data_IF_152892127262
#
_entry.id   IF_152892127262
#
_cell.length_a   1.000
_cell.length_b   1.000
_cell.length_c   1.000
_cell.angle_alpha   90.00
_cell.angle_beta   90.00
_cell.angle_gamma   90.00
#
_symmetry.space_group_name_H-M   'P 1'
#
loop_
_entity.id
_entity.type
_entity.pdbx_description
1 polymer ?
#
# COMPACT_ATOMS: atom_id res chain seq x y z
N UNK A 1 3.65 -53.92 36.21
CA UNK A 1 3.33 -52.65 36.69
C UNK A 1 3.08 -51.48 35.72
N UNK A 2 1.71 -50.93 35.62
CA UNK A 2 0.89 -50.51 34.66
C UNK A 2 1.11 -49.74 34.15
N UNK A 3 0.90 -49.68 32.47
CA UNK A 3 0.33 -48.84 31.60
C UNK A 3 0.43 -46.89 32.57
N UNK A 4 0.66 -45.91 31.20
CA UNK A 4 -0.06 -44.93 31.26
C UNK A 4 0.32 -44.36 29.65
N UNK A 5 -0.50 -44.69 28.86
CA UNK A 5 -1.14 -44.31 27.52
C UNK A 5 -1.36 -42.81 27.31
N UNK A 6 -1.40 -42.24 27.32
CA UNK A 6 -2.19 -41.08 26.79
C UNK A 6 -2.61 -40.50 25.66
N UNK A 7 -4.11 -41.32 25.63
CA UNK A 7 -4.76 -41.15 24.33
C UNK A 7 -5.82 -39.51 24.06
N UNK A 8 -4.93 -39.01 23.74
CA UNK A 8 -5.67 -37.44 23.06
C UNK A 8 -6.83 -38.08 22.37
N UNK A 9 -8.46 -37.70 22.94
CA UNK A 9 -9.54 -37.70 21.98
C UNK A 9 -9.90 -36.32 21.25
N UNK A 10 -9.65 -36.77 20.26
CA UNK A 10 -10.62 -34.96 19.42
C UNK A 10 -11.55 -35.52 19.18
N UNK A 11 -12.62 -35.33 19.73
CA UNK A 11 -13.94 -35.66 19.34
C UNK A 11 -14.27 -35.34 17.85
N UNK A 12 -14.34 -35.23 16.83
CA UNK A 12 -14.75 -35.07 16.00
C UNK A 12 -16.74 -35.42 15.75
N UNK A 13 -17.45 -34.56 15.91
CA UNK A 13 -18.79 -34.65 15.35
C UNK A 13 -19.28 -35.28 14.77
N UNK A 14 -20.32 -36.11 14.96
CA UNK A 14 -20.54 -37.22 13.79
C UNK A 14 -21.82 -36.73 13.23
N UNK A 15 -21.73 -36.61 11.63
CA UNK A 15 -22.90 -36.38 10.88
C UNK A 15 -23.02 -38.24 10.42
N UNK A 16 -24.50 -38.67 10.44
CA UNK A 16 -24.71 -39.86 10.22
C UNK A 16 -25.21 -40.75 8.87
N UNK A 17 -24.79 -41.86 8.95
CA UNK A 17 -24.75 -42.96 7.78
C UNK A 17 -25.36 -42.87 6.07
N UNK A 18 -24.58 -43.15 5.64
CA UNK A 18 -25.19 -44.64 5.04
C UNK A 18 -24.09 -45.34 4.06
N UNK A 19 -24.01 -47.03 3.74
CA UNK A 19 -23.11 -48.06 3.61
C UNK A 19 -22.99 -48.12 2.45
N UNK A 20 -23.00 -47.62 1.79
CA UNK A 20 -22.93 -48.09 0.13
C UNK A 20 -21.64 -47.70 -0.28
N UNK A 21 -20.27 -49.11 -0.80
CA UNK A 21 -18.88 -49.18 -0.81
C UNK A 21 -18.72 -48.03 -1.29
N UNK A 22 -17.92 -46.94 -0.69
CA UNK A 22 -17.49 -45.97 -1.00
C UNK A 22 -15.80 -45.67 -1.90
N UNK A 23 -15.48 -46.22 -2.66
CA UNK A 23 -14.35 -45.58 -2.91
C UNK A 23 -13.64 -44.85 -2.44
N UNK A 24 -12.46 -45.06 -1.57
CA UNK A 24 -11.59 -44.29 -0.43
C UNK A 24 -12.48 -42.72 -0.48
N UNK A 25 -13.49 -42.09 0.25
CA UNK A 25 -13.68 -40.79 0.11
C UNK A 25 -12.35 -39.84 0.27
N UNK A 26 -11.81 -39.10 -1.46
CA UNK A 26 -10.85 -38.40 -1.04
C UNK A 26 -10.08 -37.69 -0.51
N UNK A 27 -10.89 -37.52 0.30
CA UNK A 27 -11.06 -36.74 1.94
C UNK A 27 -9.96 -37.04 3.09
N UNK A 28 -10.59 -38.64 3.05
CA UNK A 28 -9.68 -39.35 4.27
C UNK A 28 -8.47 -39.51 3.89
N UNK A 29 -7.88 -39.76 2.57
CA UNK A 29 -6.15 -39.50 1.87
C UNK A 29 -6.36 -37.99 2.04
N UNK A 30 -6.84 -37.25 1.31
CA UNK A 30 -6.23 -35.61 1.86
C UNK A 30 -5.95 -35.19 3.64
N UNK A 31 -7.25 -35.61 4.36
CA UNK A 31 -6.59 -35.60 5.87
C UNK A 31 -5.43 -36.17 6.07
N UNK A 32 -5.01 -37.21 5.88
CA UNK A 32 -3.74 -37.68 5.59
C UNK A 32 -2.48 -36.45 4.83
N UNK A 33 -2.71 -35.70 4.37
CA UNK A 33 -1.73 -34.86 3.63
C UNK A 33 -2.03 -33.35 3.84
N UNK A 34 -3.33 -32.96 4.16
CA UNK A 34 -3.76 -31.45 4.46
C UNK A 34 -4.06 -31.22 5.98
N UNK A 35 -3.19 -30.86 6.54
CA UNK A 35 -3.09 -30.40 8.00
C UNK A 35 -3.75 -29.33 8.55
N UNK A 36 -4.12 -29.06 9.50
CA UNK A 36 -4.99 -27.61 9.65
C UNK A 36 -4.25 -26.75 10.35
N UNK A 37 -4.34 -25.61 9.34
CA UNK A 37 -3.52 -24.30 10.08
C UNK A 37 -3.83 -23.81 10.82
N UNK A 38 -3.55 -23.81 12.05
CA UNK A 38 -3.89 -22.72 13.20
C UNK A 38 -3.66 -21.48 13.17
N UNK A 39 -2.28 -21.26 12.42
CA UNK A 39 -1.69 -20.02 12.26
C UNK A 39 -2.55 -18.92 11.36
N UNK A 40 -3.24 -19.96 10.55
CA UNK A 40 -4.51 -18.82 9.45
C UNK A 40 -5.64 -19.42 9.86
N UNK A 41 -5.35 -19.84 10.52
CA UNK A 41 -7.63 -20.60 10.87
C UNK A 41 -7.66 -19.16 11.52
N UNK A 42 -7.73 -18.35 12.34
CA UNK A 42 -8.07 -16.84 12.54
C UNK A 42 -8.87 -15.75 11.45
N UNK A 43 -7.63 -15.96 10.51
CA UNK A 43 -7.83 -14.89 9.40
C UNK A 43 -8.85 -15.29 8.60
N UNK A 44 -9.30 -16.71 8.52
CA UNK A 44 -9.90 -17.68 7.73
C UNK A 44 -11.49 -17.10 8.74
N UNK A 45 -11.46 -17.43 9.95
CA UNK A 45 -13.04 -17.31 10.16
C UNK A 45 -13.50 -15.92 10.25
N UNK A 46 -12.67 -14.64 10.42
CA UNK A 46 -12.75 -13.72 10.32
C UNK A 46 -13.06 -13.14 9.14
N UNK A 47 -12.79 -13.48 8.01
CA UNK A 47 -12.62 -12.99 6.97
C UNK A 47 -13.72 -14.13 6.03
N UNK A 48 -13.58 -15.15 6.13
CA UNK A 48 -14.49 -16.24 4.76
C UNK A 48 -16.06 -15.64 4.79
N UNK A 49 -16.17 -15.19 3.82
CA UNK A 49 -17.22 -15.00 3.41
C UNK A 49 -18.19 -13.86 4.89
N UNK A 50 -17.56 -13.35 5.56
CA UNK A 50 -17.58 -12.60 6.51
C UNK A 50 -18.44 -10.93 5.44
N UNK A 51 -19.89 -10.90 5.97
CA UNK A 51 -20.19 -9.42 5.52
C UNK A 51 -19.26 -8.31 5.76
N UNK A 52 -18.77 -7.78 6.40
CA UNK A 52 -17.56 -6.92 7.40
C UNK A 52 -16.59 -6.78 6.26
N UNK A 53 -16.11 -5.60 5.93
CA UNK A 53 -14.89 -5.26 5.36
C UNK A 53 -13.49 -5.59 6.46
N UNK A 54 -12.89 -6.37 5.74
CA UNK A 54 -11.53 -6.38 6.30
C UNK A 54 -10.87 -4.99 6.58
N UNK A 55 -11.21 -3.77 5.97
CA UNK A 55 -10.75 -2.84 5.85
C UNK A 55 -11.74 -1.41 7.00
N UNK A 56 -10.99 -0.48 7.29
CA UNK A 56 -11.84 0.36 7.95
C UNK A 56 -11.11 2.11 7.45
N UNK A 57 -12.44 2.83 7.47
CA UNK A 57 -11.85 4.31 7.17
C UNK A 57 -11.56 4.73 8.19
N UNK A 58 -10.58 5.43 8.48
CA UNK A 58 -10.09 6.10 9.15
C UNK A 58 -9.29 7.79 8.96
N UNK A 59 -9.37 8.85 9.59
CA UNK A 59 -8.27 9.83 9.62
C UNK A 59 -7.57 9.32 9.65
N UNK A 60 -6.39 10.26 8.57
CA UNK A 60 -5.40 10.25 8.34
C UNK A 60 -4.78 11.25 9.24
N UNK A 61 -3.85 10.84 10.52
CA UNK A 61 -3.27 11.84 11.40
C UNK A 61 -2.25 12.29 11.00
N UNK A 62 -1.77 13.96 11.28
CA UNK A 62 -1.18 14.65 10.98
C UNK A 62 -0.32 15.06 11.85
N UNK A 63 0.69 15.98 11.50
CA UNK A 63 1.86 16.53 12.46
C UNK A 63 1.62 18.46 12.47
N UNK A 64 2.12 18.80 13.80
CA UNK A 64 0.66 19.90 14.30
C UNK A 64 0.74 20.80 12.82
N UNK A 65 0.01 21.99 12.91
CA UNK A 65 0.07 23.01 12.10
C UNK A 65 1.23 23.57 11.58
N UNK A 66 2.33 23.61 12.34
CA UNK A 66 3.86 24.47 12.31
C UNK A 66 4.17 23.53 11.40
N UNK A 67 4.21 22.11 11.82
CA UNK A 67 5.69 21.40 11.19
C UNK A 67 5.09 20.29 10.15
N UNK A 68 3.97 20.61 9.34
CA UNK A 68 3.31 20.06 8.27
C UNK A 68 3.94 20.46 6.92
N UNK A 69 4.30 19.47 6.34
CA UNK A 69 4.69 20.17 4.58
C UNK A 69 3.20 20.19 3.85
N UNK A 70 3.66 21.66 2.74
CA UNK A 70 2.55 21.58 1.66
C UNK A 70 2.61 20.77 0.84
N UNK A 71 1.78 19.66 1.24
CA UNK A 71 1.82 18.18 0.35
C UNK A 71 -0.16 17.73 0.48
N UNK A 72 -0.42 17.54 -0.59
CA UNK A 72 -2.18 17.06 0.00
C UNK A 72 -2.22 15.83 -0.08
N UNK A 73 -2.42 15.50 1.55
CA UNK A 73 -3.10 13.99 1.65
C UNK A 73 -4.10 14.23 2.25
N UNK A 74 -4.92 12.87 1.68
CA UNK A 74 -6.45 12.83 2.04
C UNK A 74 -7.02 12.91 3.20
N UNK A 75 -7.88 13.34 3.70
CA UNK A 75 -8.35 13.09 5.34
C UNK A 75 -8.38 12.44 5.72
N UNK A 76 -8.75 11.42 4.99
CA UNK A 76 -9.43 9.91 5.76
C UNK A 76 -8.25 8.55 4.48
N UNK A 77 -8.37 7.59 4.93
CA UNK A 77 -7.75 6.67 4.37
C UNK A 77 -7.90 5.05 4.54
N UNK A 78 -8.08 4.05 3.59
CA UNK A 78 -8.57 2.79 4.02
C UNK A 78 -7.00 2.12 4.69
N UNK A 79 -7.68 1.80 6.12
CA UNK A 79 -6.42 0.42 6.64
C UNK A 79 -7.03 -0.95 6.94
N UNK A 80 -6.19 -1.35 7.37
CA UNK A 80 -6.30 -3.07 7.98
C UNK A 80 -6.69 -2.82 8.74
N UNK A 81 -7.88 -3.52 9.68
CA UNK A 81 -8.54 -3.70 10.54
C UNK A 81 -7.65 -4.06 11.92
N UNK A 82 -7.58 -3.23 13.04
CA UNK A 82 -6.60 -3.53 14.12
C UNK A 82 -7.02 -4.71 14.70
N UNK A 83 -8.08 -5.08 14.84
CA UNK A 83 -8.50 -6.19 15.56
C UNK A 83 -8.35 -7.75 14.79
N UNK A 84 -8.33 -7.71 13.51
CA UNK A 84 -7.98 -8.90 13.10
C UNK A 84 -6.47 -10.12 13.28
N UNK A 85 -7.31 -11.03 13.18
CA UNK A 85 -5.94 -11.98 13.40
C UNK A 85 -4.92 -11.56 12.74
N UNK A 86 -5.07 -11.25 11.17
CA UNK A 86 -3.76 -10.68 10.59
C UNK A 86 -3.33 -9.60 10.73
N UNK A 87 -3.62 -8.84 11.85
CA UNK A 87 -3.09 -8.15 12.58
C UNK A 87 -1.98 -8.20 13.31
N UNK A 88 -1.74 -9.64 14.06
CA UNK A 88 -0.69 -10.01 15.26
C UNK A 88 0.09 -10.92 14.08
N UNK A 89 -0.12 -11.29 13.44
CA UNK A 89 0.79 -11.92 12.63
C UNK A 89 1.83 -10.91 11.20
N UNK A 90 0.59 -9.98 11.21
CA UNK A 90 1.78 -9.18 9.91
C UNK A 90 1.99 -7.77 10.30
N UNK A 91 1.66 -7.15 11.44
CA UNK A 91 1.65 -6.18 12.02
C UNK A 91 2.99 -5.88 12.65
N UNK A 92 2.93 -7.40 13.28
CA UNK A 92 4.17 -7.34 14.65
C UNK A 92 5.31 -7.60 13.71
N UNK A 93 5.80 -7.89 12.48
CA UNK A 93 6.43 -8.25 11.44
C UNK A 93 6.77 -7.25 10.74
N UNK A 94 5.83 -5.90 10.04
CA UNK A 94 5.98 -5.27 9.36
C UNK A 94 6.45 -4.07 10.31
N UNK A 95 5.91 -3.38 11.58
CA UNK A 95 5.94 -2.72 12.97
C UNK A 95 4.93 -1.79 12.53
N UNK A 96 4.08 -1.46 11.69
CA UNK A 96 3.43 -0.87 11.22
C UNK A 96 1.86 -1.38 10.87
N UNK A 97 0.95 -0.63 11.10
CA UNK A 97 -0.50 -0.97 10.46
C UNK A 97 -0.36 -0.41 9.66
N UNK A 98 -0.60 -1.54 8.15
CA UNK A 98 -0.77 -0.60 6.58
C UNK A 98 -1.90 0.15 6.15
N UNK A 99 -1.81 0.61 5.66
CA UNK A 99 -3.14 1.71 4.69
C UNK A 99 -3.15 0.91 3.36
N UNK A 100 -4.49 0.67 2.72
CA UNK A 100 -4.95 0.03 1.35
C UNK A 100 -4.70 1.58 0.48
N UNK A 101 -3.17 1.27 -0.17
CA UNK A 101 -2.99 2.36 -1.25
C UNK A 101 -4.01 1.96 -2.17
N UNK A 102 -3.59 3.30 -3.04
CA UNK A 102 -4.41 3.87 -4.68
C UNK A 102 -3.60 2.68 -5.60
N UNK A 103 -2.52 2.37 -5.35
CA UNK A 103 -1.95 1.60 -6.56
C UNK A 103 -2.20 0.21 -6.21
N UNK A 104 -2.70 -0.08 -4.39
CA UNK A 104 -3.12 -1.52 -5.01
C UNK A 104 -4.38 -1.85 -5.66
N UNK A 105 -5.36 -0.91 -5.48
CA UNK A 105 -6.51 -0.42 -5.71
C UNK A 105 -6.52 -0.77 -7.79
N UNK A 106 -5.50 0.31 -8.27
CA UNK A 106 -5.80 0.32 -9.19
C UNK A 106 -4.38 -1.04 -9.82
N UNK A 107 -3.65 -1.67 -9.47
CA UNK A 107 -2.98 -3.09 -9.79
C UNK A 107 -4.33 -4.17 -10.08
N UNK A 108 -5.10 -4.11 -8.98
CA UNK A 108 -6.16 -5.40 -9.21
C UNK A 108 -7.08 -4.69 -9.92
N UNK A 109 -7.17 -4.10 -10.16
CA UNK A 109 -8.39 -3.45 -11.51
C UNK A 109 -7.44 -3.67 -12.49
N UNK A 110 -6.57 -3.47 -12.98
CA UNK A 110 -5.89 -3.88 -14.09
C UNK A 110 -5.57 -4.93 -14.02
N UNK A 111 -5.48 -5.94 -13.43
CA UNK A 111 -5.43 -7.85 -12.75
C UNK A 111 -6.79 -8.15 -13.51
N UNK A 112 -7.38 -7.69 -12.79
CA UNK A 112 -9.06 -7.98 -13.14
C UNK A 112 -9.70 -7.60 -14.35
N UNK A 113 -9.12 -6.15 -14.84
CA UNK A 113 -9.72 -6.69 -16.33
C UNK A 113 -9.28 -7.14 -17.44
N UNK A 114 -7.62 -7.66 -17.40
CA UNK A 114 -7.18 -8.46 -17.74
C UNK A 114 -7.50 -9.75 -18.04
N UNK A 115 -8.05 -10.05 -16.96
CA UNK A 115 -8.48 -11.19 -16.48
C UNK A 115 -9.85 -11.33 -17.40
N UNK A 116 -10.82 -10.19 -17.59
CA UNK A 116 -11.95 -10.68 -17.93
C UNK A 116 -11.82 -10.48 -19.64
N UNK A 117 -10.79 -9.14 -20.04
CA UNK A 117 -11.24 -9.18 -21.72
C UNK A 117 -10.16 -10.41 -21.90
N UNK A 118 -8.76 -10.76 -21.45
CA UNK A 118 -7.87 -11.48 -22.43
C UNK A 118 -7.02 -10.66 -22.82
N UNK A 119 -6.60 -9.25 -22.57
CA UNK A 119 -5.91 -7.86 -23.42
C UNK A 119 -4.91 -8.41 -22.75
N UNK A 120 -3.36 -8.90 -23.31
CA UNK A 120 -2.06 -9.02 -22.91
C UNK A 120 -1.29 -7.48 -22.22
N UNK A 121 -1.64 -6.69 -22.59
CA UNK A 121 -1.08 -5.25 -22.36
C UNK A 121 -1.66 -4.97 -20.74
N UNK A 122 -1.02 -3.85 -20.49
CA UNK A 122 -1.84 -3.48 -19.30
C UNK A 122 -1.23 -2.41 -19.51
N UNK A 123 -2.06 -1.35 -19.92
CA UNK A 123 -1.70 0.13 -19.86
C UNK A 123 -1.78 0.61 -18.55
N UNK A 124 -1.44 1.77 -18.57
CA UNK A 124 -1.64 2.48 -17.34
C UNK A 124 -2.85 3.87 -17.52
N UNK A 125 -3.79 3.16 -17.15
CA UNK A 125 -5.14 4.54 -17.44
C UNK A 125 -4.87 5.86 -17.22
N UNK A 126 -4.99 6.45 -18.32
CA UNK A 126 -4.48 7.63 -18.07
C UNK A 126 -4.96 8.47 -17.04
N UNK A 127 -4.19 9.17 -16.07
CA UNK A 127 -4.11 9.99 -14.98
C UNK A 127 -5.20 10.90 -14.56
N UNK A 128 -5.89 11.10 -16.17
CA UNK A 128 -6.48 12.49 -16.20
C UNK A 128 -8.18 12.49 -15.90
N UNK A 129 -8.60 11.66 -15.47
CA UNK A 129 -10.36 11.27 -15.55
C UNK A 129 -10.96 11.66 -13.91
N UNK A 130 -10.38 11.92 -12.32
CA UNK A 130 -10.71 12.52 -11.76
C UNK A 130 -9.69 13.40 -10.82
N UNK A 131 -9.98 14.45 -10.52
CA UNK A 131 -10.84 15.28 -10.03
C UNK A 131 -10.57 16.71 -10.83
N UNK A 132 -11.36 17.74 -11.61
CA UNK A 132 -11.09 19.08 -11.43
C UNK A 132 -12.65 18.87 -9.92
N UNK A 133 -11.40 19.43 -9.07
CA UNK A 133 -12.43 19.78 -8.06
C UNK A 133 -13.32 21.09 -8.55
N UNK A 134 -14.50 21.28 -8.15
CA UNK A 134 -15.33 22.39 -8.77
C UNK A 134 -14.76 23.64 -8.22
N UNK A 135 -13.74 24.41 -9.35
CA UNK A 135 -13.45 25.44 -8.68
C UNK A 135 -14.30 26.09 -7.60
N UNK A 136 -13.85 26.58 -6.86
CA UNK A 136 -14.70 27.45 -5.43
C UNK A 136 -14.12 28.72 -6.41
N UNK A 137 -15.10 29.22 -6.87
CA UNK A 137 -16.07 30.49 -7.30
C UNK A 137 -14.93 31.40 -6.36
N UNK A 138 -13.95 31.76 -7.37
CA UNK A 138 -13.29 32.75 -6.77
C UNK A 138 -13.98 34.36 -6.93
N UNK A 139 -14.41 35.00 -4.98
CA UNK A 139 -15.02 36.08 -5.63
C UNK A 139 -14.04 37.17 -6.18
N UNK A 140 -13.97 37.28 -6.85
CA UNK A 140 -14.11 38.79 -7.70
C UNK A 140 -12.46 39.12 -7.78
N UNK A 141 -12.44 39.64 -9.36
CA UNK A 141 -11.41 40.10 -9.72
C UNK A 141 -11.38 41.77 -9.41
N UNK A 142 -10.39 42.51 -8.86
CA UNK A 142 -10.20 43.37 -9.12
C UNK A 142 -9.23 44.47 -10.27
N UNK A 143 -10.20 45.22 -10.90
CA UNK A 143 -9.79 45.61 -12.06
C UNK A 143 -8.46 46.53 -11.74
N UNK A 144 -7.14 46.38 -12.33
CA UNK A 144 -6.28 46.82 -12.85
C UNK A 144 -6.31 46.94 -14.43
N UNK A 145 -6.60 48.51 -14.87
CA UNK A 145 -6.67 48.64 -16.25
C UNK A 145 -4.76 49.97 -15.90
N UNK A 146 -4.24 49.26 -17.18
CA UNK A 146 -3.38 49.97 -17.35
C UNK A 146 -3.24 51.39 -17.92
N UNK A 147 -2.46 52.21 -17.68
CA UNK A 147 -2.36 53.67 -18.77
C UNK A 147 -0.76 53.61 -18.65
N UNK A 148 -0.24 52.84 -19.72
CA UNK A 148 1.31 53.29 -20.25
C UNK A 148 0.57 54.80 -21.19
N UNK A 149 1.57 56.18 -20.62
CA UNK A 149 1.69 57.35 -21.71
C UNK A 149 3.54 57.57 -21.55
N UNK A 150 3.86 58.23 -22.63
CA UNK A 150 5.54 57.88 -22.59
C UNK A 150 5.91 60.24 -22.37
N UNK A 151 6.91 59.72 -21.53
CA UNK A 151 8.23 61.01 -20.93
C UNK A 151 7.32 62.03 -22.10
N UNK A 152 8.16 63.53 -21.75
CA UNK A 152 9.67 63.97 -21.43
C UNK A 152 9.61 64.56 -20.11
N UNK A 153 10.85 65.11 -19.86
CA UNK A 153 11.75 65.73 -19.14
C UNK A 153 11.56 67.55 -19.31
N UNK A 154 11.39 68.17 -17.79
CA UNK A 154 12.56 69.37 -17.58
C UNK A 154 11.94 69.57 -16.29
N UNK A 155 13.74 70.32 -15.53
CA UNK A 155 13.39 71.12 -14.80
C UNK A 155 13.03 71.42 -13.09
N UNK A 156 13.65 71.17 -11.91
CA UNK A 156 13.45 71.63 -11.08
C UNK A 156 12.87 73.04 -10.39
N UNK A 157 13.10 73.07 -8.87
CA UNK A 157 12.52 74.33 -7.99
C UNK A 157 11.20 73.68 -7.07
N UNK A 158 11.84 73.75 -5.69
CA UNK A 158 10.84 74.45 -4.60
C UNK A 158 9.91 74.63 -4.03
N UNK A 159 9.74 74.07 -2.84
CA UNK A 159 8.89 74.73 -1.19
C UNK A 159 7.73 74.17 -0.81
N UNK A 160 7.66 73.93 0.12
CA UNK A 160 6.67 74.21 1.39
C UNK A 160 5.42 74.06 1.21
N UNK A 161 4.64 73.25 2.04
CA UNK A 161 3.63 73.58 3.09
C UNK A 161 3.55 72.57 3.77
N UNK A 162 3.72 72.51 5.36
CA UNK A 162 2.82 71.69 6.22
C UNK A 162 1.61 72.17 6.62
N UNK A 163 0.77 71.23 6.74
CA UNK A 163 -0.29 71.24 7.93
C UNK A 163 -0.58 69.83 8.44
N UNK A 164 -1.01 69.87 9.44
CA UNK A 164 -1.63 69.31 10.45
C UNK A 164 -2.78 68.74 10.22
N UNK A 165 -3.77 67.50 10.28
CA UNK A 165 -4.90 67.57 11.70
C UNK A 165 -5.24 66.75 11.67
N UNK A 166 -5.50 66.16 12.94
CA UNK A 166 -6.40 65.44 13.86
C UNK A 166 -6.79 64.17 13.75
N UNK A 167 -6.43 63.04 14.50
CA UNK A 167 -7.40 62.63 14.33
C UNK A 167 -8.26 62.76 15.66
N UNK A 168 -10.23 61.98 15.13
CA UNK A 168 -10.88 62.13 16.29
C UNK A 168 -12.14 61.50 15.43
N UNK A 169 -12.70 60.23 15.86
CA UNK A 169 -14.17 60.24 15.99
C UNK A 169 -15.41 60.69 15.42
N UNK A 170 -16.30 60.27 14.93
CA UNK A 170 -17.67 59.70 15.06
C UNK A 170 -18.10 58.60 14.28
N UNK A 171 -19.02 57.65 15.02
CA UNK A 171 -19.91 56.53 15.15
C UNK A 171 -21.08 57.62 14.61
N UNK A 172 -21.95 56.52 14.13
CA UNK A 172 -23.43 56.54 13.86
C UNK A 172 -24.05 57.54 12.51
N UNK A 173 -24.94 56.25 12.45
CA UNK A 173 -26.01 57.01 11.21
C UNK A 173 -25.90 56.85 9.94
N UNK A 174 -26.25 55.53 9.20
CA UNK A 174 -27.12 55.60 8.52
C UNK A 174 -27.84 53.33 8.79
N UNK A 175 -28.72 53.56 9.73
CA UNK A 175 -29.89 52.49 9.29
C UNK A 175 -30.82 52.96 8.54
N UNK A 176 -31.35 52.29 7.91
CA UNK A 176 -32.69 52.13 7.09
C UNK A 176 -32.84 51.39 6.15
N UNK A 177 -33.39 49.82 6.27
CA UNK A 177 -34.22 49.45 4.70
C UNK A 177 -34.11 48.69 3.63
N UNK A 178 -33.83 47.12 3.83
CA UNK A 178 -34.51 46.53 3.42
C UNK A 178 -34.44 44.98 4.51
N UNK A 179 -35.72 44.59 5.21
CA UNK A 179 -35.72 43.16 5.28
C UNK A 179 -35.90 41.96 4.93
N UNK A 180 -35.42 41.18 4.86
CA UNK A 180 -35.29 39.40 4.68
C UNK A 180 -34.94 39.04 5.68
N UNK A 181 -35.35 38.72 6.79
CA UNK A 181 -35.07 37.84 7.60
C UNK A 181 -35.31 36.36 7.24
N UNK A 182 -33.85 35.86 6.79
CA UNK A 182 -33.91 34.28 6.81
C UNK A 182 -33.19 34.23 8.10
N UNK A 183 -34.17 33.36 9.45
CA UNK A 183 -33.96 32.54 10.24
C UNK A 183 -33.26 31.27 9.79
N UNK A 184 -31.63 31.64 9.71
CA UNK A 184 -31.20 30.40 9.75
C UNK A 184 -30.44 30.13 11.36
N UNK A 185 -31.91 29.46 11.79
CA UNK A 185 -31.14 28.88 13.02
C UNK A 185 -30.66 27.33 12.67
N UNK A 186 -29.52 27.69 13.57
CA UNK A 186 -28.73 26.41 13.75
C UNK A 186 -29.50 24.65 13.83
N UNK A 187 -29.35 24.21 12.72
CA UNK A 187 -29.79 23.07 12.69
C UNK A 187 -28.43 22.41 12.68
N UNK A 188 -27.63 21.95 13.39
CA UNK A 188 -26.40 20.51 12.95
C UNK A 188 -27.07 19.27 13.36
N UNK A 189 -27.40 19.80 11.81
CA UNK A 189 -28.20 17.97 11.85
C UNK A 189 -26.91 16.91 11.88
N UNK A 190 -27.13 16.17 12.85
CA UNK A 190 -26.46 15.28 12.68
C UNK A 190 -26.96 13.95 11.48
N UNK A 191 -26.41 14.50 10.47
CA UNK A 191 -26.34 13.79 9.10
C UNK A 191 -25.75 12.11 10.01
N UNK A 192 -26.88 11.53 9.98
CA UNK A 192 -26.09 10.23 10.46
C UNK A 192 -25.40 9.46 8.92
N UNK A 193 -24.07 9.56 8.84
CA UNK A 193 -22.95 9.17 7.44
C UNK A 193 -23.21 7.81 8.01
N UNK A 194 -24.12 6.96 7.48
CA UNK A 194 -23.89 5.30 7.13
C UNK A 194 -22.48 4.88 6.84
N UNK A 195 -21.92 4.07 7.37
CA UNK A 195 -20.08 3.75 7.41
C UNK A 195 -19.98 3.91 6.10
N UNK A 196 -19.06 4.24 5.23
CA UNK A 196 -18.73 4.10 4.11
C UNK A 196 -18.44 2.44 4.08
N UNK A 197 -18.93 1.59 3.01
CA UNK A 197 -18.49 0.20 3.01
C UNK A 197 -17.32 0.22 1.87
N UNK A 198 -16.35 -0.44 2.09
CA UNK A 198 -15.06 -1.15 1.35
C UNK A 198 -15.85 -2.19 0.18
N UNK A 199 -15.89 -1.47 -0.93
CA UNK A 199 -16.18 -2.25 -2.30
C UNK A 199 -15.12 -3.49 -2.50
N UNK A 200 -15.68 -4.45 -2.48
CA UNK A 200 -14.36 -6.07 -2.96
C UNK A 200 -14.93 -6.26 -4.51
N UNK A 201 -14.03 -5.97 -4.81
CA UNK A 201 -14.11 -6.55 -6.44
C UNK A 201 -14.16 -7.99 -6.74
N UNK A 202 -14.85 -9.27 -6.19
CA UNK A 202 -14.44 -10.51 -5.97
C UNK A 202 -16.04 -10.87 -5.48
N UNK A 203 -16.81 -9.95 -4.97
CA UNK A 203 -18.18 -10.41 -5.13
C UNK A 203 -19.13 -9.61 -6.43
N UNK A 204 -18.92 -9.69 -7.50
CA UNK A 204 -19.24 -9.35 -9.03
C UNK A 204 -18.97 -10.17 -9.43
N UNK A 205 -17.62 -10.69 -9.42
CA UNK A 205 -17.00 -11.71 -10.76
C UNK A 205 -17.98 -13.31 -10.67
N UNK A 206 -18.99 -12.62 -11.66
CA UNK A 206 -19.68 -14.15 -12.56
C UNK A 206 -18.75 -15.01 -12.36
N UNK A 207 -19.16 -16.02 -11.95
CA UNK A 207 -18.12 -17.62 -11.75
C UNK A 207 -17.76 -17.92 -13.39
N UNK A 208 -18.22 -17.91 -14.11
CA UNK A 208 -18.34 -18.38 -15.59
C UNK A 208 -17.40 -17.49 -16.99
N UNK A 209 -17.03 -16.44 -16.31
CA UNK A 209 -15.68 -15.98 -16.97
C UNK A 209 -14.71 -16.61 -16.82
N UNK A 210 -14.47 -17.50 -18.10
CA UNK A 210 -13.32 -18.74 -18.11
C UNK A 210 -11.69 -17.63 -18.36
N UNK A 211 -11.25 -18.21 -17.54
CA UNK A 211 -9.91 -16.94 -16.92
C UNK A 211 -9.21 -17.01 -18.06
N UNK A 212 -8.79 -16.22 -19.28
CA UNK A 212 -7.79 -16.16 -19.88
C UNK A 212 -6.48 -15.79 -19.47
N UNK A 213 -6.23 -15.04 -18.90
CA UNK A 213 -4.98 -14.61 -18.03
C UNK A 213 -4.28 -16.07 -17.30
N UNK A 214 -3.26 -16.74 -17.55
CA UNK A 214 -2.52 -17.62 -17.12
C UNK A 214 -1.61 -16.95 -15.27
N UNK A 215 -1.11 -15.82 -15.05
CA UNK A 215 -0.52 -15.29 -14.22
C UNK A 215 -0.22 -13.99 -14.19
N UNK A 216 0.73 -13.18 -13.17
CA UNK A 216 0.79 -12.21 -13.10
C UNK A 216 2.30 -12.14 -12.19
N UNK A 217 3.06 -11.53 -12.58
CA UNK A 217 4.18 -11.06 -11.97
C UNK A 217 4.37 -9.45 -11.16
N UNK A 218 4.14 -9.18 -9.97
CA UNK A 218 4.46 -8.37 -9.26
C UNK A 218 5.94 -7.44 -8.94
N UNK A 219 6.36 -6.62 -10.11
CA UNK A 219 7.62 -5.85 -9.85
C UNK A 219 7.82 -5.22 -9.70
N UNK A 220 9.08 -4.06 -9.13
CA UNK A 220 8.97 -3.31 -7.85
C UNK A 220 9.77 -3.06 -6.86
N UNK A 221 10.11 -2.08 -6.52
CA UNK A 221 11.23 -1.65 -5.34
C UNK A 221 10.80 -2.87 -4.40
N UNK A 222 12.28 -3.21 -3.67
CA UNK A 222 12.20 -3.68 -2.13
C UNK A 222 11.41 -3.02 -1.10
N UNK A 223 10.54 -3.03 -0.54
CA UNK A 223 9.88 -2.17 0.37
C UNK A 223 8.63 -1.16 -0.29
N UNK A 224 8.20 -1.70 -1.44
CA UNK A 224 6.86 -1.10 -2.23
C UNK A 224 5.77 -1.35 -1.75
N UNK A 225 5.45 -2.60 -1.06
CA UNK A 225 4.71 -3.10 -0.22
C UNK A 225 3.95 -4.17 -0.93
N UNK A 226 4.97 -4.92 -2.27
CA UNK A 226 4.13 -6.20 -2.90
C UNK A 226 3.75 -7.27 -1.89
N UNK A 227 4.17 -7.39 -0.87
CA UNK A 227 3.71 -8.81 0.32
C UNK A 227 2.65 -8.40 1.04
N UNK A 228 2.39 -6.64 1.00
CA UNK A 228 1.22 -6.16 1.41
C UNK A 228 0.37 -6.47 0.51
N UNK A 229 0.19 -6.33 -0.85
CA UNK A 229 -0.70 -6.00 -1.84
C UNK A 229 -1.26 -7.56 -1.90
N UNK A 230 -0.44 -8.73 -1.97
CA UNK A 230 -0.79 -9.92 -1.51
C UNK A 230 -1.99 -10.19 -0.64
N UNK A 231 -1.60 -9.83 0.60
CA UNK A 231 -2.60 -10.35 1.22
C UNK A 231 -3.58 -8.96 1.68
N UNK A 232 -3.48 -8.08 0.94
CA UNK A 232 -4.89 -7.21 0.21
C UNK A 232 -5.82 -7.64 -0.39
N UNK A 233 -4.66 -9.00 -1.84
CA UNK A 233 -5.62 -9.48 -2.58
C UNK A 233 -5.63 -10.66 -1.51
N UNK A 234 -5.76 -11.51 -1.23
CA UNK A 234 -6.23 -12.70 -0.20
C UNK A 234 -7.21 -12.25 0.84
N UNK A 235 -7.17 -10.69 1.52
CA UNK A 235 -8.66 -10.59 2.35
C UNK A 235 -9.65 -10.61 1.62
N UNK A 236 -9.93 -9.43 0.48
CA UNK A 236 -11.22 -9.17 -0.60
C UNK A 236 -11.37 -10.96 -1.13
N UNK A 237 -10.30 -11.89 -1.32
CA UNK A 237 -11.06 -13.17 -1.46
C UNK A 237 -11.55 -13.88 -0.85
N UNK A 238 -11.39 -13.90 0.63
CA UNK A 238 -11.68 -14.57 1.68
C UNK A 238 -12.87 -14.03 1.84
N UNK A 239 -12.98 -12.70 1.97
CA UNK A 239 -14.45 -12.08 1.62
C UNK A 239 -15.71 -12.41 0.90
N UNK A 240 -14.81 -12.23 -0.23
CA UNK A 240 -15.77 -13.35 -0.90
C UNK A 240 -15.82 -14.77 -1.33
N UNK A 241 -15.57 -15.43 -0.15
CA UNK A 241 -15.23 -16.87 -0.08
C UNK A 241 -14.48 -17.64 -1.55
N UNK A 242 -13.61 -16.63 -1.79
CA UNK A 242 -13.15 -17.67 -2.99
C UNK A 242 -11.65 -18.25 -2.53
N UNK A 243 -11.86 -19.48 -3.32
CA UNK A 243 -10.70 -20.39 -2.86
C UNK A 243 -9.48 -19.81 -3.31
N UNK A 244 -8.48 -20.02 -2.28
CA UNK A 244 -7.40 -18.96 -2.29
C UNK A 244 -6.20 -19.95 -2.00
N UNK A 245 -4.82 -20.17 -2.63
CA UNK A 245 -3.72 -20.54 -2.07
C UNK A 245 -2.80 -19.59 -2.10
N UNK A 246 -1.80 -19.30 -0.46
CA UNK A 246 -0.65 -18.60 -0.26
C UNK A 246 0.34 -19.51 -0.52
N UNK A 247 1.43 -19.11 -0.91
CA UNK A 247 2.68 -19.50 -0.92
C UNK A 247 3.95 -17.95 -0.11
N UNK A 248 4.18 -18.00 0.93
CA UNK A 248 5.23 -17.46 1.76
C UNK A 248 6.90 -17.82 2.22
N UNK A 249 6.66 -19.54 1.88
CA UNK A 249 7.70 -20.20 2.11
C UNK A 249 8.36 -21.51 1.01
N UNK A 250 9.44 -21.54 1.03
CA UNK A 250 9.03 -22.36 -0.01
C UNK A 250 8.73 -23.81 0.00
N UNK A 251 8.40 -24.36 0.91
CA UNK A 251 8.28 -25.53 1.54
C UNK A 251 6.65 -25.88 1.66
N UNK A 252 6.34 -25.17 2.10
CA UNK A 252 4.90 -24.74 2.92
C UNK A 252 3.91 -24.24 1.74
N UNK A 253 2.84 -24.96 1.55
CA UNK A 253 1.41 -24.06 0.93
C UNK A 253 0.25 -23.99 1.81
N UNK A 254 -0.03 -22.66 1.82
CA UNK A 254 -1.42 -22.11 2.73
C UNK A 254 -2.54 -22.45 1.62
N UNK A 255 -3.20 -23.39 2.40
CA UNK A 255 -4.71 -23.61 1.08
C UNK A 255 -6.14 -22.83 2.00
N UNK A 256 -6.69 -21.70 1.23
CA UNK A 256 -8.35 -21.17 2.00
C UNK A 256 -9.12 -22.20 0.80
N UNK A 257 -9.91 -23.01 1.21
CA UNK A 257 -11.00 -23.64 1.03
C UNK A 257 -12.24 -22.98 1.74
N UNK A 258 -13.59 -23.57 1.51
CA UNK A 258 -14.76 -23.32 1.92
C UNK A 258 -14.57 -24.09 2.85
N UNK A 259 -13.74 -25.15 3.49
CA UNK A 259 -14.01 -26.20 4.56
C UNK A 259 -12.71 -25.73 5.46
N UNK A 260 -12.09 -24.68 5.22
CA UNK A 260 -11.06 -24.42 6.29
C UNK A 260 -10.09 -23.89 5.88
N UNK A 261 -8.81 -24.01 6.48
CA UNK A 261 -7.73 -23.77 6.05
C UNK A 261 -6.57 -24.67 6.29
N UNK A 262 -5.41 -25.23 5.05
CA UNK A 262 -4.42 -26.38 5.56
C UNK A 262 -3.40 -25.66 4.62
N UNK A 263 -2.53 -26.48 5.47
CA UNK A 263 -1.53 -26.19 4.88
C UNK A 263 -0.76 -27.63 3.96
N UNK A 264 -0.12 -27.79 3.06
CA UNK A 264 0.33 -28.81 2.16
C UNK A 264 1.82 -28.46 2.43
N UNK A 265 2.78 -29.82 2.26
CA UNK A 265 4.67 -29.52 2.08
C UNK A 265 4.45 -29.11 0.37
N UNK A 266 5.59 -28.76 -0.10
CA UNK A 266 5.42 -28.49 -1.65
C UNK A 266 5.76 -29.94 -2.34
N UNK A 267 6.14 -30.73 -1.46
CA UNK A 267 6.56 -31.80 -2.11
C UNK A 267 5.10 -32.86 -2.65
N UNK A 268 4.26 -32.58 -1.40
CA UNK A 268 3.13 -33.17 -1.44
C UNK A 268 1.98 -32.66 -2.40
N UNK A 269 2.37 -30.90 -2.31
CA UNK A 269 1.19 -30.17 -3.73
C UNK A 269 0.75 -30.76 -4.79
N UNK A 270 1.50 -31.32 -5.63
CA UNK A 270 1.25 -32.12 -7.12
C UNK A 270 0.14 -33.14 -6.09
N UNK A 271 0.21 -34.00 -5.30
CA UNK A 271 -0.78 -35.08 -5.04
C UNK A 271 -2.00 -34.35 -4.39
N UNK A 272 -2.33 -33.16 -4.02
CA UNK A 272 -3.26 -32.49 -3.70
C UNK A 272 -4.15 -31.57 -4.75
N UNK A 273 -3.27 -31.51 -6.15
CA UNK A 273 -3.54 -29.91 -6.55
C UNK A 273 -4.69 -30.02 -7.61
N UNK A 274 -5.61 -31.49 -7.83
CA UNK A 274 -7.16 -31.69 -8.60
C UNK A 274 -7.81 -31.99 -8.04
N UNK A 275 -7.40 -31.67 -6.58
CA UNK A 275 -9.38 -31.24 -5.62
C UNK A 275 -9.18 -29.95 -5.30
N UNK A 276 -8.45 -28.73 -5.82
CA UNK A 276 -8.07 -27.51 -5.21
C UNK A 276 -9.12 -27.49 -6.52
N UNK A 277 -10.11 -26.23 -6.80
CA UNK A 277 -11.01 -25.66 -7.41
C UNK A 277 -9.95 -25.04 -8.62
N UNK A 278 -10.19 -25.49 -9.67
CA UNK A 278 -9.48 -24.43 -10.88
C UNK A 278 -9.66 -23.24 -11.07
N UNK A 279 -10.74 -22.27 -10.25
CA UNK A 279 -10.78 -20.89 -10.09
C UNK A 279 -10.06 -20.23 -9.13
N UNK A 280 -8.73 -21.26 -8.19
CA UNK A 280 -8.00 -20.86 -7.21
C UNK A 280 -6.93 -19.83 -7.52
N UNK A 281 -7.21 -18.50 -6.74
CA UNK A 281 -6.04 -18.18 -6.94
C UNK A 281 -4.76 -18.17 -6.72
N UNK A 282 -3.53 -18.72 -6.86
CA UNK A 282 -2.49 -18.42 -6.70
C UNK A 282 -1.28 -17.59 -6.20
N UNK A 283 -1.28 -17.14 -4.74
CA UNK A 283 -0.13 -15.85 -4.40
C UNK A 283 0.96 -16.06 -3.83
N UNK A 284 1.51 -16.08 -4.35
CA UNK A 284 3.05 -16.50 -4.10
C UNK A 284 3.82 -14.79 -3.89
N UNK A 285 4.49 -14.89 -2.79
CA UNK A 285 5.64 -14.14 -2.05
C UNK A 285 6.59 -14.75 -2.38
N UNK A 286 7.86 -13.97 -3.78
CA UNK A 286 8.46 -14.58 -4.04
C UNK A 286 9.78 -13.86 -3.96
N UNK A 287 10.02 -13.69 -2.66
CA UNK A 287 11.14 -13.26 -1.31
C UNK A 287 12.52 -14.04 -1.58
N UNK A 288 13.56 -13.83 -1.78
CA UNK A 288 14.56 -14.72 -1.74
C UNK A 288 14.68 -16.20 -1.05
N UNK A 289 13.99 -16.31 -0.49
CA UNK A 289 14.10 -17.58 0.32
C UNK A 289 12.82 -18.59 -0.20
N UNK A 290 11.79 -17.84 -0.92
CA UNK A 290 10.83 -18.01 -0.94
C UNK A 290 10.51 -18.68 -2.33
N UNK A 291 11.41 -19.03 -2.77
CA UNK A 291 11.09 -19.41 -4.71
C UNK A 291 11.00 -20.56 -4.50
N UNK A 292 9.90 -21.64 -4.95
CA UNK A 292 10.03 -22.99 -5.10
C UNK A 292 11.13 -23.54 -6.10
N UNK A 293 11.91 -24.41 -5.82
CA UNK A 293 12.77 -24.71 -6.49
C UNK A 293 12.38 -24.54 -7.92
N UNK A 294 12.66 -24.20 -8.97
CA UNK A 294 13.03 -24.26 -10.67
C UNK A 294 11.89 -25.99 -10.69
N UNK A 295 12.46 -26.74 -10.54
CA UNK A 295 11.73 -28.28 -10.82
C UNK A 295 10.32 -28.06 -10.27
N UNK A 296 9.85 -27.15 -9.26
CA UNK A 296 8.71 -27.11 -8.49
C UNK A 296 7.45 -26.47 -9.65
N UNK A 297 8.07 -25.78 -10.11
CA UNK A 297 7.40 -24.45 -10.58
C UNK A 297 7.42 -24.94 -12.29
N UNK A 298 6.65 -25.54 -12.62
CA UNK A 298 6.72 -26.37 -13.71
C UNK A 298 5.52 -25.71 -14.57
N UNK A 299 5.15 -24.43 -12.89
CA UNK A 299 3.50 -24.02 -14.12
C UNK A 299 4.61 -22.61 -15.52
N UNK A 300 5.67 -21.99 -15.02
CA UNK A 300 5.97 -20.88 -15.91
C UNK A 300 6.25 -21.61 -17.67
N UNK A 301 6.22 -22.84 -17.62
CA UNK A 301 6.48 -23.56 -19.05
C UNK A 301 4.98 -23.69 -19.53
N UNK A 302 3.96 -24.10 -18.69
CA UNK A 302 2.75 -24.36 -18.67
C UNK A 302 1.49 -23.39 -18.81
N UNK A 303 2.14 -21.85 -18.39
CA UNK A 303 1.44 -20.75 -18.07
C UNK A 303 1.74 -19.81 -19.60
N UNK A 304 1.92 -20.20 -20.33
CA UNK A 304 1.83 -19.43 -21.51
C UNK A 304 0.83 -18.13 -21.39
N UNK A 305 1.41 -16.77 -20.95
CA UNK A 305 0.99 -15.89 -20.95
C UNK A 305 0.65 -15.22 -19.60
N UNK A 306 1.89 -15.20 -18.94
CA UNK A 306 2.49 -14.63 -17.49
C UNK A 306 2.54 -13.15 -18.04
N UNK A 307 1.79 -12.35 -17.52
CA UNK A 307 1.97 -10.88 -17.49
C UNK A 307 2.93 -10.29 -16.27
N UNK A 308 3.34 -9.27 -16.57
CA UNK A 308 4.27 -8.30 -15.65
C UNK A 308 3.37 -7.24 -15.04
N UNK A 309 3.73 -7.00 -14.14
CA UNK A 309 2.85 -5.52 -13.19
C UNK A 309 3.82 -5.14 -12.83
N UNK A 310 4.60 -3.87 -12.96
CA UNK A 310 5.51 -2.90 -12.50
C UNK A 310 4.68 -1.75 -11.33
N UNK A 311 4.63 -2.40 -10.08
CA UNK A 311 3.77 -1.37 -8.92
C UNK A 311 5.01 0.09 -9.06
N UNK A 312 3.79 1.31 -8.82
CA UNK A 312 4.35 2.35 -8.83
C UNK A 312 5.03 2.56 -7.32
N UNK A 313 5.77 3.49 -7.49
CA UNK A 313 6.60 3.76 -6.05
C UNK A 313 5.79 4.51 -4.74
N UNK A 314 6.11 4.73 -3.88
CA UNK A 314 5.20 5.27 -2.41
C UNK A 314 5.03 6.89 -3.11
N UNK A 315 4.00 7.56 -3.13
CA UNK A 315 4.20 8.91 -3.31
C UNK A 315 4.83 9.75 -1.57
N UNK A 316 4.97 10.85 -2.13
CA UNK A 316 5.23 11.11 -0.54
C UNK A 316 4.06 11.62 0.40
N UNK A 317 3.04 11.54 -0.22
CA UNK A 317 1.24 11.93 0.42
C UNK A 317 1.14 9.94 1.38
N UNK A 318 1.40 9.05 0.55
CA UNK A 318 1.69 8.36 0.90
C UNK A 318 2.38 7.60 1.89
N UNK A 319 3.66 7.78 2.06
CA UNK A 319 5.01 7.76 3.25
C UNK A 319 4.25 8.55 4.11
N UNK A 320 3.73 9.67 4.05
CA UNK A 320 3.21 10.28 5.35
C UNK A 320 2.29 8.94 6.07
N UNK A 321 1.55 9.17 5.41
CA UNK A 321 -0.15 8.08 5.64
C UNK A 321 0.60 7.31 6.66
N UNK A 322 1.52 6.17 5.97
CA UNK A 322 2.08 5.20 6.86
C UNK A 322 2.85 5.18 7.58
N UNK A 323 3.60 6.31 7.88
CA UNK A 323 4.25 6.66 9.24
C UNK A 323 3.21 7.24 10.21
N UNK A 324 2.26 7.59 9.96
CA UNK A 324 1.51 8.34 11.28
C UNK A 324 0.73 6.86 11.58
N UNK A 325 0.45 5.67 10.99
CA UNK A 325 -0.37 4.85 10.57
C UNK A 325 0.86 3.85 11.66
N UNK A 326 2.00 3.85 11.66
CA UNK A 326 2.83 3.49 12.20
C UNK A 326 3.38 3.91 13.98
N UNK A 327 3.41 5.71 13.99
CA UNK A 327 3.15 5.83 15.45
C UNK A 327 1.83 5.24 16.04
N UNK A 328 0.40 5.70 15.89
CA UNK A 328 -0.91 5.48 16.35
C UNK A 328 -0.72 4.12 16.40
N UNK A 329 -0.15 2.87 16.19
CA UNK A 329 -0.52 1.48 16.80
C UNK A 329 0.35 0.94 17.57
N UNK A 330 1.44 2.01 17.93
CA UNK A 330 2.18 1.86 19.55
C UNK A 330 1.97 2.64 20.78
N UNK A 331 0.49 4.07 20.19
CA UNK A 331 0.43 4.48 21.47
C UNK A 331 -0.68 3.74 21.90
N UNK A 332 -1.71 3.04 21.52
CA UNK A 332 -2.74 2.24 22.17
C UNK A 332 -2.79 1.08 23.28
N UNK A 333 -1.56 1.08 23.26
CA UNK A 333 -0.62 -0.56 24.21
C UNK A 333 -0.39 0.66 25.54
N UNK A 334 -0.70 0.65 26.31
CA UNK A 334 0.05 0.78 27.82
C UNK A 334 1.37 0.69 27.69
N UNK A 335 1.54 0.04 27.71
CA UNK A 335 3.38 -1.03 27.40
C UNK A 335 4.35 -0.13 26.68
N UNK A 336 3.85 1.72 26.49
CA UNK A 336 4.89 2.22 25.37
C UNK A 336 6.26 2.00 25.73
N UNK A 337 6.96 1.39 26.88
CA UNK A 337 7.62 2.03 27.97
C UNK A 337 8.42 0.43 27.50
N UNK A 338 8.28 -0.78 27.26
CA UNK A 338 8.83 -1.40 27.37
C UNK A 338 9.55 -2.03 26.06
N UNK A 339 8.81 -1.60 25.12
CA UNK A 339 8.86 -1.42 23.49
C UNK A 339 10.52 -0.94 22.65
N UNK A 340 10.26 0.55 23.64
CA UNK A 340 11.38 1.36 23.69
C UNK A 340 12.65 1.34 24.39
N UNK A 341 12.52 0.32 25.29
CA UNK A 341 13.81 -0.38 26.13
C UNK A 341 14.44 -1.15 24.97
N UNK A 342 13.59 -1.93 24.86
CA UNK A 342 14.81 -3.30 23.99
C UNK A 342 15.09 -3.07 22.93
N UNK A 343 14.88 -2.23 21.80
CA UNK A 343 15.23 -1.83 20.72
C UNK A 343 16.57 -0.87 20.96
N UNK A 344 18.29 -0.84 19.98
CA UNK A 344 18.86 -0.45 19.68
C UNK A 344 18.51 0.67 18.60
N UNK A 345 17.72 0.88 18.09
CA UNK A 345 16.91 2.39 17.65
C UNK A 345 17.54 2.99 18.53
N UNK A 346 18.48 3.98 18.53
CA UNK A 346 18.78 5.31 18.82
C UNK A 346 17.25 6.27 18.36
N UNK A 347 16.27 6.06 19.12
CA UNK A 347 14.93 6.80 19.06
C UNK A 347 15.07 7.68 19.56
N UNK A 348 15.78 8.39 19.62
CA UNK A 348 16.17 10.03 20.12
C UNK A 348 15.57 11.35 19.42
N UNK A 349 14.97 10.49 18.31
CA UNK A 349 14.64 11.58 17.10
C UNK A 349 13.66 11.19 16.61
N UNK A 350 11.88 11.44 16.85
CA UNK A 350 10.72 11.24 16.31
C UNK A 350 10.82 12.05 14.61
N UNK A 351 10.82 10.90 13.57
CA UNK A 351 10.85 11.34 12.22
C UNK A 351 9.51 12.10 12.41
N UNK A 352 9.75 13.38 11.61
CA UNK A 352 8.70 14.55 10.93
C UNK A 352 8.39 14.10 9.69
N UNK A 353 7.14 14.92 9.16
CA UNK A 353 6.79 15.33 8.04
C UNK A 353 7.57 15.47 7.25
N UNK A 354 8.71 16.54 7.60
CA UNK A 354 9.71 16.94 7.30
C UNK A 354 11.02 16.41 6.35
N UNK A 355 11.22 15.80 7.43
CA UNK A 355 12.30 14.50 7.68
C UNK A 355 11.97 13.76 6.39
N UNK A 356 11.05 13.19 6.60
CA UNK A 356 10.38 12.67 5.43
C UNK A 356 10.13 12.81 3.44
N UNK A 357 9.95 14.28 3.47
CA UNK A 357 9.55 15.26 2.67
C UNK A 357 11.49 14.83 2.35
N UNK A 358 12.45 15.34 3.08
CA UNK A 358 13.90 15.58 2.48
C UNK A 358 14.06 14.36 2.47
N UNK A 359 13.75 13.59 3.00
CA UNK A 359 14.37 11.81 2.43
C UNK A 359 13.76 11.70 1.01
N UNK A 360 12.81 11.61 0.81
CA UNK A 360 11.97 11.98 -0.54
C UNK A 360 12.42 12.45 -1.87
N UNK A 361 12.91 13.62 -1.23
CA UNK A 361 13.80 14.25 -2.57
C UNK A 361 15.00 13.48 -2.66
N UNK A 362 15.67 13.17 -1.71
CA UNK A 362 16.98 12.59 -1.93
C UNK A 362 16.79 11.23 -2.23
N UNK A 363 16.36 10.11 -1.80
CA UNK A 363 16.50 9.26 -2.28
C UNK A 363 15.22 7.97 -2.70
N UNK A 364 15.33 7.15 -3.37
CA UNK A 364 14.26 6.08 -3.57
C UNK A 364 12.87 5.77 -2.61
N UNK A 365 11.64 6.57 -3.06
CA UNK A 365 10.88 6.63 -2.35
C UNK A 365 9.99 5.18 -1.90
N UNK A 366 10.98 4.29 -1.11
CA UNK A 366 10.44 2.91 -0.34
C UNK A 366 9.96 3.39 0.86
N UNK A 367 8.59 2.74 1.77
CA UNK A 367 8.30 2.67 3.06
C UNK A 367 9.37 2.11 3.86
N UNK A 368 9.74 1.35 3.46
CA UNK A 368 11.02 0.68 4.31
C UNK A 368 11.91 1.51 5.02
N UNK A 369 12.54 1.80 3.96
CA UNK A 369 13.82 3.16 4.02
C UNK A 369 13.78 3.90 4.43
N UNK A 370 12.26 4.67 4.06
CA UNK A 370 12.04 6.13 4.49
C UNK A 370 11.95 5.76 6.22
N UNK A 371 10.81 5.07 6.41
CA UNK A 371 10.88 4.79 8.24
C UNK A 371 12.02 4.77 8.79
N UNK A 372 12.81 3.69 8.35
CA UNK A 372 14.64 3.63 8.72
C UNK A 372 15.25 4.61 9.09
N UNK A 373 15.44 5.62 8.18
CA UNK A 373 15.94 6.54 7.79
C UNK A 373 15.78 8.16 7.89
N UNK A 374 14.74 8.32 7.54
CA UNK A 374 14.21 9.58 7.81
C UNK A 374 14.87 10.48 8.57
N UNK A 375 14.59 10.21 9.72
CA UNK A 375 15.27 10.58 11.27
C UNK A 375 16.77 10.69 11.45
N UNK A 376 17.85 10.45 10.20
CA UNK A 376 19.00 10.56 10.38
C UNK A 376 19.56 10.16 9.20
N UNK A 377 19.29 11.40 8.31
CA UNK A 377 19.77 11.63 6.47
C UNK A 377 20.93 11.23 6.48
N UNK A 378 21.96 12.41 6.98
CA UNK A 378 23.15 12.45 7.31
C UNK A 378 23.94 10.68 7.09
N UNK A 379 23.93 9.88 8.43
CA UNK A 379 23.87 8.67 8.31
C UNK A 379 23.87 7.82 7.69
N UNK A 380 22.43 8.46 6.77
CA UNK A 380 22.30 7.03 5.77
C UNK A 380 22.77 7.95 4.07
N UNK A 381 23.10 8.94 3.96
CA UNK A 381 23.60 9.98 3.34
C UNK A 381 25.51 9.16 3.00
N UNK A 382 26.08 8.66 4.15
CA UNK A 382 27.42 8.05 4.72
C UNK A 382 26.80 6.61 4.10
N UNK A 383 26.24 6.05 4.57
CA UNK A 383 25.58 4.30 3.65
C UNK A 383 25.76 4.31 2.71
N UNK A 384 24.69 5.10 1.94
CA UNK A 384 24.92 5.02 0.37
C UNK A 384 26.07 5.42 -0.29
N UNK A 385 26.57 6.87 0.63
CA UNK A 385 28.12 6.63 -0.08
C UNK A 385 29.22 5.76 -0.07
N UNK A 386 29.12 4.81 1.10
CA UNK A 386 29.76 3.34 0.88
C UNK A 386 29.36 2.44 0.31
N UNK A 387 28.17 2.60 -0.32
CA UNK A 387 27.53 1.78 -1.67
C UNK A 387 28.17 2.04 -2.42
N UNK A 388 28.06 3.38 -3.26
CA UNK A 388 29.04 3.77 -4.51
C UNK A 388 30.20 3.20 -4.66
N UNK A 389 31.28 2.79 -3.52
CA UNK A 389 32.44 2.83 -3.56
C UNK A 389 32.61 1.22 -4.17
N UNK A 390 31.47 0.13 -3.83
CA UNK A 390 30.73 -1.02 -3.98
C UNK A 390 30.29 -1.01 -5.58
N UNK A 391 29.80 -0.20 -6.14
CA UNK A 391 29.61 -0.16 -7.76
C UNK A 391 30.48 -0.34 -8.76
N UNK A 392 31.14 -1.75 -9.26
CA UNK A 392 31.78 -1.58 -10.43
C UNK A 392 30.77 -0.94 -11.72
N UNK A 393 31.65 -0.56 -12.79
CA UNK A 393 31.21 0.06 -14.20
C UNK A 393 30.20 -1.70 -14.71
N UNK A 394 30.92 -2.71 -14.44
CA UNK A 394 30.05 -3.70 -14.85
C UNK A 394 29.05 -4.52 -13.80
N UNK A 395 28.80 -4.21 -13.04
CA UNK A 395 27.36 -4.19 -12.27
C UNK A 395 26.30 -3.35 -12.84
N UNK A 396 26.97 -1.93 -12.87
CA UNK A 396 25.70 -1.10 -13.60
C UNK A 396 25.26 -1.71 -15.26
N UNK A 397 26.13 -2.44 -16.19
CA UNK A 397 25.73 -2.42 -17.33
C UNK A 397 24.60 -4.01 -17.17
N UNK A 398 24.42 -4.85 -16.23
CA UNK A 398 23.52 -5.62 -16.14
C UNK A 398 22.96 -5.63 -14.70
N UNK A 399 22.15 -4.54 -14.96
CA UNK A 399 21.27 -4.38 -13.27
C UNK A 399 20.00 -5.60 -13.20
N UNK A 400 19.83 -6.50 -14.34
CA UNK A 400 18.28 -7.11 -14.68
C UNK A 400 19.15 -8.57 -13.98
N UNK A 401 19.83 -9.01 -13.55
CA UNK A 401 20.29 -10.74 -13.31
C UNK A 401 19.94 -10.85 -11.82
N UNK A 402 18.47 -11.06 -11.44
CA UNK A 402 17.93 -11.18 -10.03
C UNK A 402 18.21 -12.05 -9.37
N UNK A 403 19.08 -12.98 -9.20
CA UNK A 403 19.48 -13.87 -8.24
C UNK A 403 21.07 -13.82 -7.63
N UNK A 404 21.83 -12.41 -7.66
CA UNK A 404 22.64 -11.96 -6.58
C UNK A 404 22.03 -11.11 -5.06
N UNK A 405 22.57 -11.54 -4.20
CA UNK A 405 22.94 -10.41 -3.24
C UNK A 405 23.49 -8.91 -3.24
N UNK A 406 23.96 -9.04 -4.04
CA UNK A 406 24.33 -7.09 -4.55
C UNK A 406 23.47 -6.48 -5.28
N UNK A 407 21.98 -7.17 -5.67
CA UNK A 407 21.55 -6.13 -5.71
C UNK A 407 20.76 -5.51 -4.87
N UNK A 408 20.99 -5.99 -3.20
CA UNK A 408 20.19 -4.87 -2.38
C UNK A 408 20.69 -3.13 -2.53
N UNK A 409 22.45 -3.32 -2.82
CA UNK A 409 23.05 -2.09 -3.49
C UNK A 409 22.51 -1.26 -4.27
N UNK A 410 21.44 -1.52 -5.38
CA UNK A 410 21.10 -1.35 -6.71
C UNK A 410 19.62 -0.18 -5.93
N UNK A 411 19.30 -0.92 -5.25
CA UNK A 411 17.92 -0.61 -4.33
C UNK A 411 18.15 0.79 -3.68
N UNK A 412 19.23 0.98 -3.45
CA UNK A 412 19.25 2.56 -3.15
C UNK A 412 19.27 3.60 -3.97
N UNK A 413 19.77 2.87 -5.20
CA UNK A 413 20.39 4.11 -6.05
C UNK A 413 19.25 4.36 -7.21
N UNK A 414 18.75 3.16 -7.80
CA UNK A 414 18.10 2.85 -8.93
C UNK A 414 16.22 2.74 -8.82
N UNK A 415 15.84 3.67 -9.26
CA UNK A 415 14.42 3.46 -9.18
C UNK A 415 13.62 2.64 -10.59
N UNK A 416 12.93 1.64 -10.36
CA UNK A 416 12.21 0.99 -11.13
C UNK A 416 10.87 1.79 -12.13
N UNK A 417 10.94 2.68 -13.11
CA UNK A 417 9.95 3.68 -13.12
C UNK A 417 9.17 2.80 -13.98
N UNK A 418 7.54 3.14 -13.58
CA UNK A 418 6.25 2.78 -14.37
C UNK A 418 6.22 4.07 -15.62
N UNK A 419 6.36 3.25 -17.13
CA UNK A 419 6.63 3.95 -17.68
C UNK A 419 4.87 5.21 -17.63
N UNK A 420 5.12 6.40 -18.37
CA UNK A 420 4.81 7.62 -17.66
C UNK A 420 2.93 7.19 -18.48
N UNK A 421 2.02 8.28 -18.11
CA UNK A 421 0.23 8.17 -18.50
C UNK A 421 0.13 7.87 -20.36
N UNK A 422 -0.67 6.26 -20.34
CA UNK A 422 -0.87 5.54 -21.56
C UNK A 422 0.52 4.73 -21.73
N UNK A 423 1.40 4.61 -21.10
CA UNK A 423 2.53 3.61 -21.03
C UNK A 423 1.78 2.14 -20.83
N UNK A 424 3.22 1.09 -21.03
CA UNK A 424 2.67 -0.40 -20.75
C UNK A 424 3.72 -0.75 -19.35
N UNK A 425 2.71 -0.76 -18.33
CA UNK A 425 3.32 -1.34 -17.13
C UNK A 425 3.81 -2.76 -17.22
N UNK A 426 3.94 -3.32 -18.30
CA UNK A 426 5.10 -4.77 -18.65
C UNK A 426 5.99 -4.55 -18.66
N UNK A 427 6.55 -3.13 -19.50
CA UNK A 427 8.32 -2.88 -19.36
C UNK A 427 8.65 -2.26 -18.15
N UNK A 428 9.79 -2.60 -17.46
CA UNK A 428 10.29 -1.93 -16.65
C UNK A 428 11.43 -0.86 -16.89
N UNK A 429 11.73 0.10 -16.62
CA UNK A 429 12.63 1.32 -17.27
C UNK A 429 13.49 1.67 -15.67
N UNK A 430 14.49 1.80 -15.52
CA UNK A 430 15.34 1.83 -14.68
C UNK A 430 16.38 2.85 -15.06
N UNK A 431 16.15 3.62 -13.83
CA UNK A 431 16.35 5.44 -13.46
C UNK A 431 17.28 5.69 -12.25
N UNK A 432 17.90 6.29 -12.08
CA UNK A 432 18.13 6.88 -10.76
C UNK A 432 17.47 7.61 -9.95
N UNK A 433 17.05 7.27 -9.03
CA UNK A 433 16.05 7.60 -8.37
C UNK A 433 15.82 8.96 -7.90
N UNK A 434 17.29 9.85 -8.04
CA UNK A 434 16.81 11.22 -7.81
C UNK A 434 17.60 12.23 -8.29
N UNK A 435 18.23 13.17 -8.05
CA UNK A 435 19.02 14.27 -9.08
C UNK A 435 20.18 14.65 -7.56
N UNK A 436 19.78 14.25 -6.98
CA UNK A 436 21.31 14.09 -5.38
C UNK A 436 21.71 13.03 -5.30
N UNK A 437 21.19 11.36 -5.86
CA UNK A 437 21.69 10.86 -6.00
C UNK A 437 23.03 10.72 -7.46
N UNK A 438 22.17 11.04 -8.54
CA UNK A 438 23.11 11.55 -9.65
C UNK A 438 24.21 12.25 -9.22
N UNK A 439 24.20 13.54 -8.32
CA UNK A 439 25.42 14.27 -8.20
C UNK A 439 26.42 13.90 -7.43
N UNK A 440 25.43 12.63 -6.08
CA UNK A 440 26.70 12.05 -5.01
C UNK A 440 27.67 10.68 -6.11
N UNK A 441 26.97 10.44 -7.36
CA UNK A 441 27.79 9.67 -8.35
C UNK A 441 28.84 10.26 -8.91
N UNK A 442 28.41 11.53 -9.33
CA UNK A 442 29.71 12.30 -10.24
C UNK A 442 30.44 13.04 -9.61
N UNK A 443 30.57 13.02 -8.11
CA UNK A 443 31.29 13.75 -7.03
C UNK A 443 32.03 12.69 -6.60
N UNK A 444 31.81 11.62 -6.43
CA UNK A 444 33.02 10.20 -5.85
C UNK A 444 33.84 9.85 -7.03
N UNK A 445 33.86 10.39 -8.20
CA UNK A 445 34.26 10.14 -9.47
C UNK A 445 35.41 11.19 -9.69
#
# INVERSE_FOLDING_TARGET
MSCSKHTLAVKATVLDRDPVRYAECPIDRLASIMHPSLAYWHIYLENWGSGVSPFIQEEVPRDDKDVRINVKVPKKTWAFCPDSAISDFLFERLRTRPFVRREYEQALSDILEVVRTGKKNITVGNEDEYEAEPEEQDIGEEEHIDQMSLDPAVTDTKRFREEESDFANIREQKKRHLGTTFDIGNQVGTIDESPVEYLNPFQEVDSESALKAKGFVIMGHPGIGKTIFLYYVLLLRLQASQPTILVTHPDKVTIFLRHGVFFVSMTDFEDVMHVIPTNAWCLVDANETALPKRKHLRWANKTIGILRYVMKPFSLSELIIGYENFITSFTSLSDFDVVRRNRSLDVSETISEKSLQEYYRQYTPSARFAYQHAGNLDKYTRFVRGLFGQLTVNRMEKPINVDSGDEQILYHILTVRTVEAGGQRSVPQIEISSHHLGQLITDDR
#
